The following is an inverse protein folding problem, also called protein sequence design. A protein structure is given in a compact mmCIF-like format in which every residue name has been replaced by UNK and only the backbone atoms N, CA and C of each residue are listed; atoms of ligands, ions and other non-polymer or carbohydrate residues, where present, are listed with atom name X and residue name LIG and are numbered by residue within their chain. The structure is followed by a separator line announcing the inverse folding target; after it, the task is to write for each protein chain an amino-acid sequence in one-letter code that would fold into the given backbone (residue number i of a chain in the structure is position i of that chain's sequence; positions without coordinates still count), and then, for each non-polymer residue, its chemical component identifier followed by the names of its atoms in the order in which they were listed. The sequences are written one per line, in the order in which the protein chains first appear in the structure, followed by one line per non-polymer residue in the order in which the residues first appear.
data_IF_878424343211
#
_entry.id   IF_878424343211
#
_cell.length_a   1.000
_cell.length_b   1.000
_cell.length_c   1.000
_cell.angle_alpha   90.00
_cell.angle_beta   90.00
_cell.angle_gamma   90.00
#
_symmetry.space_group_name_H-M   'P 1'
#
loop_
_entity.id
_entity.type
_entity.pdbx_description
1 polymer ?
#
# COMPACT_ATOMS: atom_id res chain seq x y z
N UNK A 1 28.38 27.26 21.53
CA UNK A 1 29.38 26.82 20.26
C UNK A 1 27.69 26.35 19.31
N UNK A 2 27.08 25.01 20.26
CA UNK A 2 26.02 24.85 19.25
C UNK A 2 25.22 25.81 18.27
N UNK A 3 24.52 27.23 19.03
CA UNK A 3 23.93 28.07 18.33
C UNK A 3 24.84 28.62 17.12
N UNK A 4 25.96 28.86 17.14
CA UNK A 4 26.91 28.72 15.48
C UNK A 4 27.04 28.04 14.68
N UNK A 5 26.60 26.89 15.00
CA UNK A 5 26.83 25.66 14.02
C UNK A 5 25.61 25.61 13.46
N UNK A 6 24.72 25.95 13.96
CA UNK A 6 23.06 26.14 13.97
C UNK A 6 22.72 27.29 12.48
N UNK A 7 23.73 28.79 13.05
CA UNK A 7 23.42 29.46 12.48
C UNK A 7 24.08 29.73 10.88
N UNK A 8 25.05 28.85 11.36
CA UNK A 8 26.15 28.14 9.67
C UNK A 8 24.99 27.26 9.08
N UNK A 9 24.37 26.71 9.84
CA UNK A 9 23.81 25.62 9.13
C UNK A 9 22.92 26.03 7.85
N UNK A 10 21.91 26.86 8.43
CA UNK A 10 20.79 27.23 7.60
C UNK A 10 21.55 28.32 7.17
N UNK A 11 22.36 29.11 7.16
CA UNK A 11 22.80 30.29 6.24
C UNK A 11 23.62 29.47 5.34
N UNK A 12 24.08 28.40 5.09
CA UNK A 12 24.41 28.04 4.05
C UNK A 12 23.72 26.78 3.33
N UNK A 13 22.58 26.12 3.95
CA UNK A 13 21.50 25.51 2.89
C UNK A 13 20.69 26.66 2.76
N UNK A 14 20.78 27.90 3.07
CA UNK A 14 19.96 29.07 2.11
C UNK A 14 20.54 29.28 1.04
N UNK A 15 22.05 29.47 1.20
CA UNK A 15 22.63 29.34 0.03
C UNK A 15 22.98 29.06 -0.59
N UNK A 16 23.41 27.50 -0.60
CA UNK A 16 23.11 26.12 -1.15
C UNK A 16 22.62 25.32 -1.67
N UNK A 17 21.26 25.45 -0.87
CA UNK A 17 20.16 24.42 -1.35
C UNK A 17 19.54 24.76 -2.70
N UNK A 18 19.06 25.34 -3.04
CA UNK A 18 18.46 26.45 -4.06
C UNK A 18 19.48 25.71 -5.48
N UNK A 19 20.73 25.89 -5.58
CA UNK A 19 21.56 25.42 -6.03
C UNK A 19 21.62 23.82 -6.59
N UNK A 20 21.86 23.24 -5.55
CA UNK A 20 21.72 22.00 -5.48
C UNK A 20 20.88 21.48 -5.76
N UNK A 21 19.60 21.87 -5.75
CA UNK A 21 18.20 21.27 -6.58
C UNK A 21 18.12 21.87 -7.55
N UNK A 22 18.33 22.92 -8.01
CA UNK A 22 18.53 22.88 -9.50
C UNK A 22 19.70 22.28 -10.34
N UNK A 23 20.53 22.03 -9.25
CA UNK A 23 21.53 21.08 -10.46
C UNK A 23 21.05 19.89 -10.27
N UNK A 24 20.59 19.18 -9.58
CA UNK A 24 19.77 17.80 -9.84
C UNK A 24 18.30 18.02 -10.95
N UNK A 25 17.55 19.14 -10.88
CA UNK A 25 16.89 19.41 -11.78
C UNK A 25 17.22 19.35 -13.10
N UNK A 26 17.91 20.42 -13.65
CA UNK A 26 19.34 20.33 -14.78
C UNK A 26 19.66 19.11 -15.41
N UNK A 27 19.83 17.89 -14.36
CA UNK A 27 20.59 16.91 -14.39
C UNK A 27 19.71 16.06 -14.76
N UNK A 28 18.26 15.63 -14.09
CA UNK A 28 17.36 14.82 -14.76
C UNK A 28 16.65 15.43 -16.18
N UNK A 29 16.54 16.68 -16.49
CA UNK A 29 15.97 17.41 -17.47
C UNK A 29 16.99 16.85 -18.62
N UNK A 30 17.99 16.84 -18.62
CA UNK A 30 19.33 16.11 -19.52
C UNK A 30 19.05 14.75 -20.01
N UNK A 31 19.01 13.87 -18.65
CA UNK A 31 18.25 12.53 -19.42
C UNK A 31 16.89 12.12 -19.85
N UNK A 32 15.87 13.37 -19.65
CA UNK A 32 14.72 13.33 -19.90
C UNK A 32 14.91 14.05 -21.75
N UNK A 33 15.57 14.70 -21.74
CA UNK A 33 15.99 15.32 -23.36
C UNK A 33 16.33 14.35 -24.18
N UNK A 34 17.45 13.74 -23.64
CA UNK A 34 17.90 12.19 -24.39
C UNK A 34 17.15 10.93 -24.58
N UNK A 35 15.98 10.82 -23.59
CA UNK A 35 15.21 9.65 -23.86
C UNK A 35 14.27 10.24 -25.27
N UNK A 36 14.02 11.81 -24.88
CA UNK A 36 13.32 12.07 -25.97
C UNK A 36 13.87 11.93 -27.24
N UNK A 37 15.34 12.36 -28.05
CA UNK A 37 16.06 12.11 -28.64
C UNK A 37 16.39 10.77 -29.45
N UNK A 38 16.43 9.60 -28.53
CA UNK A 38 16.73 8.28 -28.59
C UNK A 38 15.00 8.18 -29.10
N UNK A 39 13.77 8.32 -28.25
CA UNK A 39 12.49 8.21 -28.69
C UNK A 39 12.21 9.47 -30.12
N UNK A 40 12.07 9.70 -30.60
CA UNK A 40 12.21 10.68 -31.97
C UNK A 40 12.81 9.86 -33.16
N UNK A 41 14.18 9.56 -32.50
CA UNK A 41 15.03 8.65 -33.47
C UNK A 41 14.42 7.11 -33.61
N UNK A 42 13.87 7.03 -32.75
CA UNK A 42 13.18 4.87 -32.99
C UNK A 42 12.22 5.17 -33.61
N UNK A 43 11.44 6.63 -33.18
CA UNK A 43 9.87 7.21 -33.99
C UNK A 43 9.74 7.09 -35.45
N UNK A 44 11.09 7.73 -35.89
CA UNK A 44 11.48 8.19 -37.44
C UNK A 44 11.85 6.55 -38.20
N UNK A 45 12.43 6.00 -37.61
CA UNK A 45 12.98 4.53 -37.88
C UNK A 45 11.52 3.49 -38.46
N UNK A 46 10.88 3.77 -37.27
CA UNK A 46 9.73 2.73 -36.98
C UNK A 46 8.57 2.74 -37.73
N UNK A 47 8.23 4.10 -37.95
CA UNK A 47 7.02 5.22 -38.47
C UNK A 47 6.91 4.42 -39.71
N UNK A 48 7.43 3.88 -40.93
CA UNK A 48 6.99 3.53 -41.78
C UNK A 48 6.40 1.64 -41.87
N UNK A 49 6.99 0.90 -40.85
CA UNK A 49 6.83 -0.03 -40.40
C UNK A 49 5.69 0.08 -39.62
N UNK A 50 5.17 1.09 -38.44
CA UNK A 50 3.90 0.93 -37.91
C UNK A 50 2.52 1.63 -38.92
N UNK A 51 3.54 2.57 -39.97
CA UNK A 51 2.14 2.42 -40.94
C UNK A 51 1.58 1.78 -41.69
N UNK A 52 2.63 0.68 -42.71
CA UNK A 52 2.42 0.02 -42.98
C UNK A 52 1.69 -1.23 -42.10
N UNK A 53 1.67 -1.95 -41.08
CA UNK A 53 1.04 -2.22 -40.31
C UNK A 53 -0.01 -1.86 -39.56
N UNK A 54 -0.90 -0.49 -39.66
CA UNK A 54 -2.34 -0.17 -39.93
C UNK A 54 -2.73 -0.38 -41.17
N UNK A 55 -1.91 0.17 -42.53
CA UNK A 55 -2.54 -0.06 -43.79
C UNK A 55 -3.46 -1.55 -44.06
N UNK A 56 -2.21 -2.44 -43.07
CA UNK A 56 -2.54 -3.86 -43.67
C UNK A 56 -3.67 -4.34 -42.51
N UNK A 57 -3.94 -3.93 -41.59
CA UNK A 57 -4.99 -4.07 -40.69
C UNK A 57 -6.66 -3.13 -41.46
N UNK A 58 -6.31 -2.24 -41.65
CA UNK A 58 -7.05 -2.11 -43.03
C UNK A 58 -7.76 -2.59 -43.92
N UNK A 59 -7.20 -4.08 -44.09
CA UNK A 59 -7.22 -4.98 -45.22
C UNK A 59 -6.74 -4.66 -46.76
N UNK A 60 -5.43 -3.62 -46.66
CA UNK A 60 -4.71 -4.03 -48.22
C UNK A 60 -3.95 -4.89 -47.71
N UNK A 61 -3.57 -5.72 -49.16
CA UNK A 61 -2.55 -6.73 -49.05
C UNK A 61 -0.88 -6.15 -48.91
N UNK A 62 -0.33 -6.97 -47.62
CA UNK A 62 0.84 -6.90 -46.72
C UNK A 62 2.04 -5.83 -47.56
N UNK A 63 2.32 -6.65 -49.05
CA UNK A 63 2.98 -6.29 -50.00
C UNK A 63 2.83 -4.37 -50.34
N UNK A 64 1.48 -3.98 -50.52
CA UNK A 64 1.32 -2.49 -50.60
C UNK A 64 1.04 -1.90 -49.82
N UNK A 65 0.79 -2.07 -48.98
CA UNK A 65 0.77 -1.54 -47.56
C UNK A 65 2.30 -1.30 -47.02
N UNK A 66 2.93 -2.10 -47.37
CA UNK A 66 4.71 -2.00 -46.90
C UNK A 66 5.21 -0.92 -48.37
N UNK A 67 4.66 -0.76 -49.28
CA UNK A 67 5.47 -0.12 -50.64
C UNK A 67 4.52 1.27 -50.09
N UNK A 68 3.20 1.43 -49.62
CA UNK A 68 2.53 2.40 -49.38
C UNK A 68 3.50 3.21 -47.93
N UNK A 69 3.71 2.52 -47.41
CA UNK A 69 3.91 2.61 -46.10
C UNK A 69 5.95 3.47 -46.15
N UNK A 70 6.32 2.88 -47.21
CA UNK A 70 7.88 3.42 -47.24
C UNK A 70 7.42 4.82 -48.31
N UNK A 71 6.29 5.25 -49.30
CA UNK A 71 6.42 6.48 -49.92
C UNK A 71 5.53 7.18 -49.05
N UNK A 72 4.75 6.77 -48.27
CA UNK A 72 4.85 8.17 -47.34
C UNK A 72 5.00 7.71 -46.26
N UNK A 73 6.84 7.69 -46.07
CA UNK A 73 7.85 7.70 -45.15
C UNK A 73 8.19 9.61 -45.15
N UNK A 74 8.43 10.11 -46.46
CA UNK A 74 9.12 11.50 -46.67
C UNK A 74 7.97 12.57 -45.96
N UNK A 75 6.74 11.86 -46.17
CA UNK A 75 5.39 13.48 -45.41
C UNK A 75 5.47 13.37 -44.42
N UNK A 76 5.29 11.57 -43.50
CA UNK A 76 5.70 11.66 -42.17
C UNK A 76 6.69 12.15 -41.06
N UNK A 77 8.13 12.06 -42.05
CA UNK A 77 9.30 12.95 -41.94
C UNK A 77 9.53 14.34 -41.89
N UNK A 78 8.71 14.65 -42.77
CA UNK A 78 8.57 16.58 -42.98
C UNK A 78 7.31 16.51 -42.11
N UNK A 79 6.44 16.14 -41.66
CA UNK A 79 5.55 16.46 -40.46
C UNK A 79 6.35 16.66 -39.17
N UNK A 80 7.10 15.71 -38.89
CA UNK A 80 8.04 15.87 -37.97
C UNK A 80 8.87 16.28 -37.50
N UNK A 81 9.28 16.81 -38.23
CA UNK A 81 10.64 17.91 -38.76
C UNK A 81 9.98 19.58 -38.31
N UNK A 82 8.67 19.81 -38.95
CA UNK A 82 7.74 20.41 -38.37
C UNK A 82 7.37 20.88 -37.07
N UNK A 83 6.99 19.57 -36.37
CA UNK A 83 6.46 19.26 -35.03
C UNK A 83 7.89 19.62 -34.36
N UNK A 84 8.63 18.76 -34.31
CA UNK A 84 9.61 18.68 -33.21
C UNK A 84 9.70 19.98 -32.81
N UNK A 85 10.44 21.44 -33.53
CA UNK A 85 10.42 22.06 -32.90
C UNK A 85 9.84 22.69 -32.06
N UNK A 86 8.51 22.71 -32.13
CA UNK A 86 7.26 23.77 -31.58
C UNK A 86 7.15 22.45 -30.25
N UNK A 87 7.32 21.43 -30.41
CA UNK A 87 7.60 20.30 -28.72
C UNK A 87 8.74 21.38 -27.98
N UNK A 88 9.71 21.25 -28.98
CA UNK A 88 10.92 21.29 -28.78
C UNK A 88 10.89 22.63 -27.62
N UNK A 89 10.37 23.26 -27.72
CA UNK A 89 10.39 25.06 -27.52
C UNK A 89 9.33 24.98 -26.36
N UNK A 90 7.99 24.18 -26.50
CA UNK A 90 7.15 23.95 -25.39
C UNK A 90 7.55 23.68 -24.40
N UNK A 91 8.34 22.55 -24.40
CA UNK A 91 8.95 21.43 -23.64
C UNK A 91 9.78 22.35 -22.90
N UNK A 92 10.85 23.49 -23.54
CA UNK A 92 11.47 24.33 -23.12
C UNK A 92 11.04 25.35 -21.99
N UNK A 93 9.90 26.09 -22.84
CA UNK A 93 9.17 26.77 -21.93
C UNK A 93 8.62 26.12 -20.04
N UNK A 94 8.37 24.66 -20.12
CA UNK A 94 7.63 24.16 -19.50
C UNK A 94 8.73 23.69 -18.47
N UNK A 95 9.84 23.43 -19.03
CA UNK A 95 11.11 23.14 -17.99
C UNK A 95 11.20 24.63 -17.27
N UNK A 96 11.45 25.56 -18.07
CA UNK A 96 12.03 27.08 -16.99
C UNK A 96 11.40 26.93 -16.25
N UNK A 97 9.54 26.89 -16.23
CA UNK A 97 8.34 27.33 -15.32
C UNK A 97 8.53 26.17 -14.48
N UNK A 98 8.98 24.83 -14.48
CA UNK A 98 9.25 23.52 -13.78
C UNK A 98 10.90 24.45 -12.86
N UNK A 99 11.40 24.83 -13.57
CA UNK A 99 13.01 25.25 -12.45
C UNK A 99 12.59 26.65 -11.55
N UNK A 100 11.90 27.31 -12.08
CA UNK A 100 11.19 28.21 -10.82
C UNK A 100 11.15 28.02 -9.80
N UNK A 101 9.90 26.94 -9.65
CA UNK A 101 9.45 26.50 -8.86
C UNK A 101 10.27 25.50 -7.56
N UNK A 102 10.95 24.93 -8.60
CA UNK A 102 11.64 23.85 -7.95
C UNK A 102 13.08 24.62 -7.40
N UNK A 103 13.14 26.32 -7.95
CA UNK A 103 14.21 27.08 -7.18
C UNK A 103 13.72 27.25 -5.85
N UNK A 104 12.08 28.20 -5.97
CA UNK A 104 11.52 28.34 -4.70
C UNK A 104 11.11 27.66 -3.68
N UNK A 105 10.90 26.04 -4.18
CA UNK A 105 10.82 25.04 -2.85
C UNK A 105 11.98 24.90 -2.50
N UNK A 106 13.31 24.74 -3.09
CA UNK A 106 14.45 24.51 -1.96
C UNK A 106 14.90 25.94 -1.43
N UNK A 107 14.40 27.07 -1.98
CA UNK A 107 14.53 28.11 -1.03
C UNK A 107 13.48 28.00 0.31
N UNK A 108 12.56 27.53 0.23
CA UNK A 108 11.59 28.06 1.13
C UNK A 108 11.80 26.01 2.16
N UNK A 109 12.21 25.24 1.63
CA UNK A 109 12.87 24.13 2.45
C UNK A 109 14.14 23.79 2.90
N UNK A 110 14.90 24.93 2.21
CA UNK A 110 16.39 25.30 3.32
C UNK A 110 16.14 26.70 4.39
N UNK A 111 15.20 27.35 4.19
CA UNK A 111 14.87 28.22 5.03
C UNK A 111 14.10 28.02 6.84
N UNK A 112 13.16 26.93 5.59
CA UNK A 112 12.12 26.27 7.30
C UNK A 112 12.89 25.18 8.24
N UNK A 113 13.83 24.47 7.18
CA UNK A 113 14.01 23.51 7.66
C UNK A 113 16.25 22.94 7.76
N UNK A 114 16.75 23.80 7.06
CA UNK A 114 18.12 24.12 6.83
C UNK A 114 18.32 23.33 5.81
N UNK A 115 19.81 22.33 6.15
CA UNK A 115 20.43 20.73 5.09
C UNK A 115 19.26 19.67 5.20
N UNK A 116 18.21 19.94 6.29
CA UNK A 116 17.70 18.47 6.36
C UNK A 116 16.56 18.66 5.18
N UNK A 117 16.04 19.60 5.36
CA UNK A 117 14.99 20.14 4.06
C UNK A 117 15.28 19.71 2.56
N UNK A 118 16.42 20.42 2.49
CA UNK A 118 16.91 20.17 1.42
C UNK A 118 17.68 18.86 0.74
N UNK A 119 18.32 18.11 1.78
CA UNK A 119 18.23 16.22 1.81
C UNK A 119 16.96 15.41 1.76
N UNK A 120 16.18 16.20 2.27
CA UNK A 120 14.78 15.19 2.33
C UNK A 120 14.20 15.73 1.06
N UNK A 121 13.71 17.16 0.32
CA UNK A 121 13.72 17.09 -1.39
C UNK A 121 14.59 16.62 -1.88
N UNK A 122 15.91 16.58 -2.34
CA UNK A 122 17.08 15.54 -2.69
C UNK A 122 16.86 14.02 -3.01
N UNK A 123 16.40 13.77 -1.68
CA UNK A 123 16.12 12.49 -2.14
C UNK A 123 14.47 12.04 -2.45
N UNK A 124 13.51 12.59 -2.62
CA UNK A 124 12.70 12.97 -3.01
C UNK A 124 12.60 12.60 -4.85
N UNK A 125 12.19 11.05 -5.12
CA UNK A 125 11.99 11.26 -6.60
C UNK A 125 11.22 12.76 -7.11
N UNK A 126 11.70 13.41 -8.03
CA UNK A 126 10.96 14.63 -8.71
C UNK A 126 9.75 14.09 -9.01
N UNK A 127 8.40 14.33 -8.27
CA UNK A 127 7.44 14.11 -9.00
C UNK A 127 6.46 14.16 -10.49
N UNK A 128 7.63 15.62 -11.00
CA UNK A 128 7.23 15.36 -12.42
C UNK A 128 7.56 14.69 -13.13
N UNK A 129 8.59 14.04 -13.16
CA UNK A 129 8.62 12.85 -13.99
C UNK A 129 7.92 11.36 -13.99
N UNK A 130 6.56 11.90 -12.63
CA UNK A 130 5.99 10.53 -12.85
C UNK A 130 4.79 10.87 -14.11
N UNK A 131 4.54 12.32 -14.27
CA UNK A 131 3.75 12.43 -15.45
C UNK A 131 4.00 12.40 -16.75
N UNK A 132 5.26 12.60 -17.20
CA UNK A 132 6.02 12.54 -18.44
C UNK A 132 6.15 11.27 -18.41
N UNK A 133 6.63 10.11 -17.50
CA UNK A 133 6.86 8.56 -18.05
C UNK A 133 5.43 7.94 -17.33
N UNK A 134 4.96 8.36 -17.00
CA UNK A 134 3.42 7.82 -17.19
C UNK A 134 2.35 7.64 -18.59
N UNK A 135 3.48 9.04 -19.50
CA UNK A 135 2.97 9.10 -20.91
C UNK A 135 3.57 7.97 -21.58
N UNK A 136 4.90 8.12 -21.21
CA UNK A 136 5.63 7.09 -22.07
C UNK A 136 5.26 5.54 -21.60
N UNK A 137 5.24 5.67 -21.03
CA UNK A 137 4.55 3.99 -20.28
C UNK A 137 3.15 4.07 -20.20
N UNK A 138 1.92 4.78 -20.65
CA UNK A 138 0.79 4.59 -21.47
C UNK A 138 0.89 3.98 -22.49
N UNK A 139 1.70 5.04 -23.44
CA UNK A 139 2.06 4.62 -24.77
C UNK A 139 2.64 2.99 -25.06
N UNK A 140 3.72 2.74 -24.20
CA UNK A 140 4.35 1.33 -24.31
C UNK A 140 3.77 0.78 -24.06
N UNK A 141 2.50 0.68 -22.88
CA UNK A 141 1.76 -0.48 -22.59
C UNK A 141 0.49 -0.29 -23.57
N UNK A 142 0.21 0.83 -24.20
CA UNK A 142 -0.66 0.41 -25.40
C UNK A 142 -0.35 -0.82 -26.35
N UNK A 143 0.68 -0.82 -26.06
CA UNK A 143 1.09 -2.12 -27.34
C UNK A 143 1.25 -3.76 -26.37
N UNK A 144 1.84 -3.37 -25.25
CA UNK A 144 1.26 -5.23 -24.39
C UNK A 144 0.18 -5.51 -24.29
N UNK A 145 -0.72 -4.86 -24.31
CA UNK A 145 -1.83 -4.91 -24.51
C UNK A 145 -2.63 -5.36 -25.92
N UNK A 146 -1.73 -5.76 -26.29
CA UNK A 146 -1.93 -7.01 -27.37
C UNK A 146 -1.92 -8.54 -26.55
N UNK A 147 -3.18 -8.38 -25.69
CA UNK A 147 -3.39 -9.65 -25.66
C UNK A 147 -3.62 -10.82 -26.81
N UNK A 148 -2.74 -11.78 -26.09
CA UNK A 148 -2.42 -13.11 -27.06
C UNK A 148 -3.96 -13.22 -27.99
N UNK A 149 -3.96 -13.33 -29.15
CA UNK A 149 -5.25 -13.74 -29.68
C UNK A 149 -6.27 -14.53 -29.33
N UNK A 150 -6.86 -14.28 -27.65
CA UNK A 150 -7.93 -14.63 -26.74
C UNK A 150 -9.15 -14.81 -28.42
N UNK A 151 -8.86 -16.38 -28.56
CA UNK A 151 -10.19 -16.54 -29.09
C UNK A 151 -11.54 -15.47 -28.68
N UNK A 152 -12.35 -15.12 -29.52
CA UNK A 152 -13.42 -14.09 -29.34
C UNK A 152 -14.62 -14.49 -28.95
N UNK A 153 -14.36 -15.33 -27.41
CA UNK A 153 -15.77 -15.70 -26.93
C UNK A 153 -15.77 -14.98 -25.84
N UNK A 154 -16.18 -14.20 -24.87
CA UNK A 154 -16.33 -13.07 -23.64
C UNK A 154 -16.73 -14.21 -22.81
N UNK A 155 -15.63 -15.15 -22.39
CA UNK A 155 -16.32 -15.56 -20.96
C UNK A 155 -16.42 -14.93 -19.89
N UNK A 156 -17.56 -14.58 -20.06
CA UNK A 156 -18.39 -14.19 -18.75
C UNK A 156 -17.90 -14.79 -17.06
N UNK A 157 -16.76 -14.38 -16.66
CA UNK A 157 -16.32 -15.13 -15.48
C UNK A 157 -17.83 -15.17 -14.73
N UNK A 158 -19.06 -16.01 -14.27
CA UNK A 158 -19.95 -16.15 -14.53
C UNK A 158 -19.45 -15.88 -12.52
N UNK A 159 -19.72 -15.39 -11.11
CA UNK A 159 -19.59 -15.19 -9.89
C UNK A 159 -19.59 -16.57 -9.57
N UNK A 160 -20.72 -17.48 -9.63
CA UNK A 160 -20.53 -18.67 -9.13
C UNK A 160 -19.45 -19.54 -10.19
N UNK A 161 -18.17 -18.93 -10.87
CA UNK A 161 -17.22 -19.39 -11.20
C UNK A 161 -15.93 -19.67 -10.35
N UNK A 162 -16.19 -18.00 -9.32
CA UNK A 162 -15.32 -17.98 -8.01
C UNK A 162 -15.84 -18.97 -7.41
N UNK A 163 -15.17 -19.63 -6.26
CA UNK A 163 -15.62 -20.88 -5.70
C UNK A 163 -16.23 -20.25 -4.53
N UNK A 164 -17.39 -20.46 -4.25
CA UNK A 164 -18.19 -20.00 -3.28
C UNK A 164 -17.55 -21.19 -2.13
N UNK A 165 -16.69 -20.97 -1.00
CA UNK A 165 -16.39 -21.56 -0.48
C UNK A 165 -17.96 -21.74 0.74
N UNK A 166 -18.83 -22.56 0.60
CA UNK A 166 -19.55 -23.14 1.81
C UNK A 166 -18.83 -23.86 2.36
N UNK A 167 -18.23 -23.61 3.04
CA UNK A 167 -17.56 -23.89 4.52
C UNK A 167 -18.68 -24.31 5.46
N UNK A 168 -18.75 -25.84 5.88
CA UNK A 168 -19.06 -25.94 6.75
C UNK A 168 -18.34 -26.09 8.02
N UNK A 169 -18.18 -24.84 7.83
CA UNK A 169 -17.57 -24.04 9.35
C UNK A 169 -18.67 -24.25 10.10
N UNK A 170 -18.33 -25.00 11.61
CA UNK A 170 -19.17 -24.78 12.67
C UNK A 170 -18.11 -24.00 13.13
N UNK A 171 -18.46 -22.54 13.00
CA UNK A 171 -17.65 -21.67 13.81
C UNK A 171 -18.51 -20.99 14.91
N UNK A 172 -17.83 -21.19 15.56
CA UNK A 172 -18.50 -20.57 16.84
C UNK A 172 -18.30 -19.11 16.86
N UNK A 173 -19.89 -18.73 17.09
CA UNK A 173 -19.74 -17.06 16.70
C UNK A 173 -19.18 -16.43 17.38
N UNK A 174 -17.60 -15.73 16.98
CA UNK A 174 -16.77 -15.04 17.46
C UNK A 174 -17.16 -13.43 17.98
N UNK A 175 -17.46 -13.66 19.50
CA UNK A 175 -17.70 -12.46 20.04
C UNK A 175 -16.79 -11.18 19.61
N UNK A 176 -16.84 -10.24 18.65
CA UNK A 176 -16.08 -9.21 17.78
C UNK A 176 -15.59 -8.61 19.18
N UNK A 177 -16.70 -8.16 20.02
CA UNK A 177 -15.94 -7.21 21.04
C UNK A 177 -15.01 -8.09 22.42
N UNK A 178 -14.96 -9.10 22.50
CA UNK A 178 -13.88 -10.05 22.93
C UNK A 178 -12.45 -9.87 22.12
N UNK A 179 -12.71 -10.39 21.32
CA UNK A 179 -11.23 -10.18 19.97
C UNK A 179 -10.94 -8.65 20.38
N UNK A 180 -11.63 -7.62 20.18
CA UNK A 180 -11.08 -6.45 20.36
C UNK A 180 -10.72 -5.76 21.41
N UNK A 181 -10.99 -6.64 22.70
CA UNK A 181 -10.35 -6.33 23.70
C UNK A 181 -9.45 -7.48 24.18
N UNK A 182 -9.19 -8.46 23.72
CA UNK A 182 -7.76 -9.40 23.87
C UNK A 182 -6.72 -8.60 22.76
N UNK A 183 -6.99 -7.84 21.87
CA UNK A 183 -5.97 -7.36 20.80
C UNK A 183 -5.46 -5.83 21.58
N UNK A 184 -6.71 -5.05 22.17
CA UNK A 184 -5.94 -3.87 23.10
C UNK A 184 -5.53 -4.52 24.24
N UNK A 185 -5.73 -5.49 25.36
CA UNK A 185 -4.71 -6.29 26.10
C UNK A 185 -3.49 -5.96 25.87
N UNK A 186 -3.36 -7.30 25.01
CA UNK A 186 -2.13 -7.56 23.91
C UNK A 186 -1.44 -6.20 24.13
N UNK A 187 -1.58 -5.14 23.06
CA UNK A 187 -0.85 -4.00 22.75
C UNK A 187 -0.68 -3.70 24.19
N UNK A 188 -0.87 -3.26 25.18
CA UNK A 188 -0.55 -3.01 26.46
C UNK A 188 0.26 -3.54 27.27
N UNK A 189 0.62 -4.72 26.96
CA UNK A 189 1.73 -5.38 27.74
C UNK A 189 2.82 -5.69 27.41
N UNK A 190 3.14 -4.86 26.26
CA UNK A 190 4.69 -4.71 25.56
C UNK A 190 5.67 -3.51 26.13
N UNK A 191 6.12 -3.62 26.92
CA UNK A 191 7.16 -2.60 27.53
C UNK A 191 8.59 -2.99 27.10
N UNK A 192 8.66 -1.76 26.32
CA UNK A 192 9.91 -1.73 25.22
C UNK A 192 11.48 -1.73 25.85
N UNK A 193 11.25 -1.41 27.50
CA UNK A 193 12.66 -1.08 28.10
C UNK A 193 13.30 -2.02 28.37
N UNK A 194 12.96 -3.93 28.35
CA UNK A 194 13.24 -5.00 28.66
C UNK A 194 14.38 -5.38 27.89
N UNK A 195 15.24 -4.87 26.81
CA UNK A 195 16.01 -5.05 25.93
C UNK A 195 17.25 -4.89 26.32
N UNK A 196 18.13 -5.71 26.87
CA UNK A 196 19.75 -5.79 26.86
C UNK A 196 20.38 -7.04 26.55
N UNK A 197 20.45 -7.28 25.28
CA UNK A 197 21.69 -8.85 24.79
C UNK A 197 21.41 -8.13 23.52
N UNK A 198 22.49 -7.94 22.73
CA UNK A 198 21.90 -7.53 21.64
C UNK A 198 21.80 -8.44 20.32
N UNK A 199 22.12 -10.13 20.21
CA UNK A 199 21.67 -10.91 19.18
C UNK A 199 20.19 -10.74 19.58
N UNK A 200 19.80 -11.19 20.81
CA UNK A 200 18.49 -12.11 20.89
C UNK A 200 17.54 -10.83 20.86
N UNK A 201 18.14 -9.58 21.29
CA UNK A 201 17.28 -7.93 21.33
C UNK A 201 16.72 -7.79 20.06
N UNK A 202 17.48 -8.11 19.10
CA UNK A 202 16.98 -7.78 17.36
C UNK A 202 16.46 -8.92 17.23
N UNK A 203 16.45 -10.24 17.64
CA UNK A 203 15.22 -11.18 17.02
C UNK A 203 13.84 -10.78 17.85
N UNK A 204 14.13 -10.31 19.52
CA UNK A 204 13.11 -9.79 19.50
C UNK A 204 12.25 -8.79 19.25
N UNK A 205 12.79 -7.57 18.96
CA UNK A 205 12.62 -6.44 18.58
C UNK A 205 11.86 -6.46 17.21
N UNK A 206 12.52 -7.17 16.69
CA UNK A 206 12.03 -7.86 14.85
C UNK A 206 10.71 -8.54 15.10
N UNK A 207 10.81 -9.59 15.88
CA UNK A 207 9.04 -10.11 16.27
C UNK A 207 8.32 -8.99 16.58
N UNK A 208 8.60 -8.37 17.77
CA UNK A 208 7.86 -7.35 18.55
C UNK A 208 6.94 -6.32 17.16
N UNK A 209 7.77 -5.94 16.40
CA UNK A 209 7.48 -5.19 15.92
C UNK A 209 6.43 -5.39 14.52
N UNK A 210 6.99 -6.97 14.21
CA UNK A 210 6.17 -7.57 13.46
C UNK A 210 4.77 -7.87 13.99
N UNK A 211 5.02 -8.41 15.30
CA UNK A 211 3.57 -8.57 16.23
C UNK A 211 2.79 -7.04 16.24
N UNK A 212 3.04 -5.71 16.01
CA UNK A 212 2.69 -4.65 16.05
C UNK A 212 1.85 -4.54 14.89
N UNK A 213 2.55 -4.31 13.81
CA UNK A 213 2.40 -4.54 12.67
C UNK A 213 0.83 -5.10 12.37
N UNK A 214 1.02 -6.38 12.39
CA UNK A 214 0.10 -7.57 12.55
C UNK A 214 -0.98 -7.00 13.16
N UNK A 215 -1.13 -6.91 14.40
CA UNK A 215 -1.59 -6.20 15.36
C UNK A 215 -2.76 -5.11 14.80
N UNK A 216 -2.34 -3.72 14.31
CA UNK A 216 -2.26 -2.70 14.16
C UNK A 216 -3.39 -2.51 12.79
N UNK A 217 -2.84 -3.39 12.10
CA UNK A 217 -3.55 -4.20 10.57
C UNK A 217 -5.23 -4.77 10.99
N UNK A 218 -5.07 -5.60 11.80
CA UNK A 218 -6.30 -6.71 12.45
C UNK A 218 -7.35 -5.74 13.05
N UNK A 219 -6.75 -4.73 13.89
CA UNK A 219 -7.19 -3.58 14.54
C UNK A 219 -8.27 -2.74 13.26
N UNK A 220 -7.80 -2.35 12.54
CA UNK A 220 -8.34 -1.55 11.57
C UNK A 220 -9.05 -2.31 10.87
N UNK A 221 -9.27 -4.05 10.37
CA UNK A 221 -10.08 -4.40 9.65
C UNK A 221 -10.98 -4.84 10.70
N UNK A 222 -10.87 -5.09 11.71
CA UNK A 222 -11.85 -5.74 12.85
C UNK A 222 -13.08 -4.30 13.06
N UNK A 223 -12.60 -3.28 13.29
CA UNK A 223 -12.67 -1.54 13.34
C UNK A 223 -13.75 -1.55 11.45
N UNK A 224 -13.05 -1.87 10.44
CA UNK A 224 -14.12 -1.95 9.45
C UNK A 224 -15.41 -2.59 9.46
N UNK A 225 -15.06 -3.72 9.66
CA UNK A 225 -16.39 -4.99 9.56
C UNK A 225 -17.05 -4.16 10.51
N UNK A 226 -16.89 -3.76 11.69
CA UNK A 226 -17.64 -3.35 12.93
C UNK A 226 -18.54 -1.95 12.48
N UNK A 227 -17.64 -1.52 11.67
CA UNK A 227 -18.75 -0.13 11.28
C UNK A 227 -19.31 -0.65 10.15
N UNK A 228 -19.02 -1.46 9.59
CA UNK A 228 -20.07 -2.28 8.26
C UNK A 228 -21.05 -2.77 8.70
N UNK A 229 -21.13 -3.47 9.71
CA UNK A 229 -22.34 -3.83 10.72
C UNK A 229 -23.23 -3.03 11.11
N UNK A 230 -22.60 -1.70 12.07
CA UNK A 230 -23.63 -0.67 12.02
C UNK A 230 -24.13 0.18 11.18
N UNK A 231 -23.82 0.23 10.05
CA UNK A 231 -24.17 0.65 9.39
C UNK A 231 -25.27 -0.07 8.55
N UNK A 232 -25.43 -1.45 8.53
CA UNK A 232 -26.51 -2.16 8.14
C UNK A 232 -27.50 -2.23 8.97
N UNK A 233 -27.40 -2.24 9.97
CA UNK A 233 -28.01 -2.27 11.53
C UNK A 233 -28.92 -1.31 11.17
N UNK A 234 -28.33 0.04 11.14
CA UNK A 234 -28.71 1.36 11.20
C UNK A 234 -29.78 1.89 9.65
N UNK A 235 -29.33 0.97 8.58
CA UNK A 235 -29.87 1.57 7.30
C UNK A 235 -28.50 3.10 6.83
N UNK A 236 -27.54 3.20 6.95
CA UNK A 236 -27.10 3.77 7.24
C UNK A 236 -25.78 3.92 5.94
N UNK A 237 -25.54 4.90 4.92
CA UNK A 237 -24.24 4.67 3.66
C UNK A 237 -23.13 4.89 4.84
N UNK A 238 -21.98 4.53 4.56
CA UNK A 238 -20.52 5.04 5.42
C UNK A 238 -19.33 4.78 4.49
N UNK A 239 -18.52 5.75 4.29
CA UNK A 239 -17.31 5.84 3.85
C UNK A 239 -16.28 4.53 4.47
N UNK A 240 -16.44 3.76 3.66
CA UNK A 240 -15.50 2.51 4.40
C UNK A 240 -13.76 2.81 3.69
N UNK A 241 -12.91 2.82 4.34
CA UNK A 241 -11.47 3.26 3.74
C UNK A 241 -10.95 2.05 2.74
N UNK A 242 -11.50 0.82 2.97
CA UNK A 242 -11.18 -0.77 2.65
C UNK A 242 -11.90 -1.34 1.58
N UNK A 243 -13.00 -0.38 1.23
CA UNK A 243 -13.90 -0.30 -0.11
C UNK A 243 -12.99 -0.85 -1.30
N UNK A 244 -13.62 -1.50 -1.78
CA UNK A 244 -13.16 -2.15 -3.37
C UNK A 244 -13.34 -1.35 -4.26
N UNK A 245 -14.84 -0.12 -4.58
CA UNK A 245 -15.02 0.91 -5.12
C UNK A 245 -15.60 2.00 -4.39
N UNK A 246 -14.85 3.12 -3.92
CA UNK A 246 -15.08 4.51 -3.41
C UNK A 246 -16.35 4.57 -3.60
N UNK A 247 -17.10 4.74 -1.99
CA UNK A 247 -18.64 5.48 -1.85
C UNK A 247 -19.43 4.71 -3.06
N UNK A 248 -19.41 3.20 -2.69
CA UNK A 248 -20.19 2.62 -2.51
C UNK A 248 -21.48 2.27 -2.36
N UNK A 249 -22.92 2.08 -2.50
CA UNK A 249 -23.83 1.88 -1.66
C UNK A 249 -23.86 0.17 -1.29
N UNK A 250 -23.60 -0.20 -0.22
CA UNK A 250 -23.44 -1.51 -0.06
C UNK A 250 -24.81 -1.82 0.84
N UNK A 251 -25.58 -2.78 -0.18
CA UNK A 251 -26.65 -3.62 0.28
C UNK A 251 -26.50 -5.04 0.64
N UNK A 252 -26.23 -6.00 0.19
CA UNK A 252 -25.64 -7.32 0.29
C UNK A 252 -23.80 -7.09 -0.02
N UNK A 253 -23.36 -7.17 1.42
CA UNK A 253 -22.06 -6.90 1.86
C UNK A 253 -20.89 -8.33 1.40
N UNK A 254 -20.12 -8.15 1.23
CA UNK A 254 -19.61 -9.79 0.39
C UNK A 254 -17.55 -8.98 0.77
N UNK A 255 -17.17 -10.39 1.49
CA UNK A 255 -15.51 -10.40 1.65
C UNK A 255 -15.18 -10.64 0.69
N UNK A 256 -14.43 -9.77 -0.47
CA UNK A 256 -13.02 -10.43 -1.47
C UNK A 256 -11.97 -10.96 -1.00
N UNK A 257 -11.37 -11.91 -0.90
CA UNK A 257 -9.97 -11.95 -0.45
C UNK A 257 -9.15 -12.43 -0.86
N UNK A 258 -7.97 -12.63 -1.20
CA UNK A 258 -6.84 -13.22 -1.79
C UNK A 258 -6.30 -14.36 -1.05
N UNK A 259 -6.23 -15.38 -1.21
CA UNK A 259 -6.08 -16.97 -1.21
C UNK A 259 -4.21 -17.48 -1.39
N UNK A 260 -3.72 -18.38 -0.75
CA UNK A 260 -2.47 -18.29 -1.31
C UNK A 260 -2.68 -20.28 -0.84
N UNK A 261 -2.06 -21.09 -1.93
CA UNK A 261 -1.67 -22.40 -1.09
C UNK A 261 -0.59 -22.58 -0.39
N UNK A 262 -0.69 -23.14 0.84
CA UNK A 262 0.22 -23.76 1.51
C UNK A 262 -0.23 -25.01 2.18
N UNK A 263 0.96 -25.87 1.80
CA UNK A 263 0.91 -27.33 2.46
C UNK A 263 -0.85 -27.86 2.09
N UNK A 264 -1.26 -27.57 0.73
CA UNK A 264 -2.59 -28.11 0.39
C UNK A 264 -3.78 -27.66 0.85
N UNK A 265 -3.89 -26.62 1.85
CA UNK A 265 -4.79 -25.69 2.30
C UNK A 265 -4.79 -24.16 1.54
N UNK A 266 -5.72 -23.48 1.63
CA UNK A 266 -5.84 -22.02 1.11
C UNK A 266 -6.59 -21.46 2.28
N UNK A 267 -4.80 -20.26 2.40
CA UNK A 267 -4.80 -19.38 3.36
C UNK A 267 -5.06 -17.89 2.85
N UNK A 268 -5.40 -17.04 4.08
CA UNK A 268 -5.73 -15.67 3.51
C UNK A 268 -4.39 -14.74 3.20
N UNK A 269 -4.02 -14.65 2.20
CA UNK A 269 -2.83 -13.33 2.16
C UNK A 269 -3.29 -12.42 3.21
N UNK A 270 -2.64 -12.06 4.40
CA UNK A 270 -2.94 -11.34 4.94
C UNK A 270 -3.27 -9.01 4.47
N UNK A 271 -4.42 -9.15 5.12
CA UNK A 271 -5.23 -7.69 4.40
C UNK A 271 -5.16 -7.57 2.60
N UNK A 272 -5.27 -8.59 2.02
CA UNK A 272 -5.72 -9.01 1.04
C UNK A 272 -7.37 -8.77 0.88
N UNK A 273 -8.37 -8.87 2.05
CA UNK A 273 -9.65 -8.42 2.48
C UNK A 273 -9.88 -6.82 1.65
N UNK A 274 -11.38 -6.75 0.57
CA UNK A 274 -11.88 -5.97 0.42
C UNK A 274 -13.47 -5.99 0.78
N UNK A 275 -13.63 -4.94 0.81
CA UNK A 275 -14.95 -4.64 1.65
C UNK A 275 -16.13 -4.33 0.23
N UNK A 276 -16.82 -5.40 -0.53
CA UNK A 276 -17.57 -4.61 -1.54
C UNK A 276 -19.23 -5.18 -1.56
N UNK A 277 -20.09 -4.52 -2.18
CA UNK A 277 -21.77 -5.18 -2.33
C UNK A 277 -21.55 -6.09 -3.79
N UNK A 278 -22.15 -7.12 -3.42
CA UNK A 278 -22.34 -8.50 -4.10
C UNK A 278 -22.91 -8.05 -6.05
N UNK A 279 -23.90 -7.03 -6.05
CA UNK A 279 -24.25 -6.88 -7.44
C UNK A 279 -23.07 -6.07 -7.84
N UNK A 280 -22.62 -5.47 -7.46
CA UNK A 280 -21.63 -4.54 -8.10
C UNK A 280 -20.07 -5.36 -8.10
N UNK A 281 -19.51 -6.79 -7.29
CA UNK A 281 -18.61 -7.52 -7.65
C UNK A 281 -18.67 -8.31 -8.56
N UNK A 282 -20.06 -8.30 -9.00
CA UNK A 282 -20.57 -9.55 -9.81
C UNK A 282 -20.10 -8.30 -11.20
N UNK A 283 -21.23 -7.36 -11.66
CA UNK A 283 -21.59 -6.49 -12.37
C UNK A 283 -19.78 -6.00 -13.05
N UNK A 284 -18.98 -5.84 -12.00
CA UNK A 284 -17.01 -5.70 -12.42
C UNK A 284 -16.45 -6.52 -12.78
N UNK A 285 -16.61 -7.69 -12.42
CA UNK A 285 -16.30 -8.96 -12.40
C UNK A 285 -16.03 -9.58 -13.94
N UNK A 286 -17.36 -9.16 -14.61
CA UNK A 286 -18.35 -9.69 -15.85
C UNK A 286 -17.29 -8.38 -17.39
N UNK A 287 -17.24 -7.01 -16.61
CA UNK A 287 -16.71 -6.17 -17.27
C UNK A 287 -15.17 -6.00 -17.18
N UNK A 288 -14.52 -5.92 -16.08
CA UNK A 288 -12.99 -5.70 -16.19
C UNK A 288 -12.59 -7.01 -14.36
N UNK A 289 -12.01 -8.10 -14.85
CA UNK A 289 -11.37 -8.52 -13.86
C UNK A 289 -10.48 -8.46 -13.51
N UNK A 290 -9.55 -7.07 -12.92
CA UNK A 290 -8.48 -6.75 -12.87
C UNK A 290 -8.98 -5.12 -11.60
N UNK A 291 -8.74 -5.56 -10.42
CA UNK A 291 -8.62 -5.00 -8.85
C UNK A 291 -8.54 -3.87 -9.03
N UNK A 292 -9.24 -2.50 -8.70
CA UNK A 292 -8.68 -1.05 -9.63
C UNK A 292 -7.34 -0.59 -8.22
N UNK A 293 -7.46 -1.15 -7.15
CA UNK A 293 -6.02 -0.84 -6.16
C UNK A 293 -5.15 -1.15 -6.76
N UNK A 294 -4.76 -2.58 -6.60
CA UNK A 294 -3.73 -3.77 -7.01
C UNK A 294 -3.52 -3.65 -7.81
N UNK A 295 -4.56 -3.47 -8.91
CA UNK A 295 -4.38 -3.98 -10.92
C UNK A 295 -3.67 -5.79 -10.64
N UNK A 296 -3.80 -6.39 -9.39
CA UNK A 296 -4.32 -7.83 -9.65
C UNK A 296 -5.20 -8.40 -10.67
N UNK A 297 -4.94 -8.92 -11.33
CA UNK A 297 -5.78 -10.31 -12.21
C UNK A 297 -6.79 -11.29 -11.67
N UNK A 298 -8.01 -11.20 -11.09
CA UNK A 298 -9.07 -12.42 -10.84
C UNK A 298 -8.38 -13.39 -11.31
N UNK A 299 -8.61 -13.74 -12.39
CA UNK A 299 -8.68 -15.14 -13.43
C UNK A 299 -6.96 -15.73 -13.13
N UNK A 300 -6.25 -14.90 -13.12
CA UNK A 300 -4.87 -14.98 -12.43
C UNK A 300 -4.22 -14.03 -11.47
N UNK A 301 -4.33 -14.53 -10.85
CA UNK A 301 -3.36 -13.66 -9.26
C UNK A 301 -2.18 -13.68 -9.56
N UNK A 302 -1.45 -12.41 -9.31
CA UNK A 302 0.12 -12.55 -8.67
C UNK A 302 0.30 -13.64 -7.72
N UNK A 303 1.25 -13.90 -7.76
CA UNK A 303 2.07 -15.48 -6.68
C UNK A 303 2.05 -14.98 -5.72
N UNK A 304 1.90 -14.99 -4.13
CA UNK A 304 2.21 -14.50 -3.13
C UNK A 304 3.53 -15.25 -2.18
N UNK A 305 4.73 -14.76 -2.18
CA UNK A 305 5.95 -15.70 -1.70
C UNK A 305 5.82 -16.90 -2.73
N UNK A 306 5.99 -16.93 -4.22
CA UNK A 306 6.33 -17.37 -5.23
C UNK A 306 5.00 -18.79 -4.94
N UNK A 307 4.35 -18.67 -4.10
CA UNK A 307 3.00 -19.73 -3.93
C UNK A 307 1.68 -19.34 -4.70
N UNK A 308 0.89 -20.17 -5.21
CA UNK A 308 0.17 -20.21 -6.17
C UNK A 308 -1.05 -19.74 -5.40
N UNK A 309 -2.04 -18.29 -6.10
CA UNK A 309 -2.93 -17.84 -5.85
C UNK A 309 -4.54 -18.15 -6.31
N UNK A 310 -5.25 -17.49 -5.50
CA UNK A 310 -6.59 -17.72 -6.02
C UNK A 310 -7.43 -16.47 -5.18
N UNK A 311 -8.30 -15.86 -5.59
CA UNK A 311 -9.25 -14.92 -5.50
C UNK A 311 -10.63 -15.94 -4.98
N UNK A 312 -10.80 -15.41 -3.74
CA UNK A 312 -12.14 -16.29 -3.03
C UNK A 312 -13.56 -14.76 -2.63
N UNK A 313 -14.62 -15.23 -2.43
CA UNK A 313 -15.74 -14.58 -1.95
C UNK A 313 -16.19 -15.17 -0.96
N UNK A 314 -16.83 -13.91 0.16
CA UNK A 314 -17.20 -14.91 1.11
C UNK A 314 -18.56 -13.80 1.63
N UNK A 315 -19.49 -14.64 2.00
CA UNK A 315 -20.77 -13.48 2.41
C UNK A 315 -20.43 -12.82 3.28
N UNK A 316 -20.74 -11.71 3.60
CA UNK A 316 -20.16 -10.94 5.13
C UNK A 316 -20.95 -11.75 6.11
N UNK A 317 -20.65 -12.92 6.81
CA UNK A 317 -21.30 -13.07 8.03
C UNK A 317 -19.99 -12.26 9.05
N UNK A 318 -20.31 -11.89 10.36
CA UNK A 318 -19.31 -11.46 11.17
C UNK A 318 -17.93 -12.11 11.53
N UNK A 319 -17.94 -13.66 10.72
CA UNK A 319 -16.54 -14.13 10.99
C UNK A 319 -15.94 -14.04 9.83
N UNK A 320 -15.40 -13.20 9.81
CA UNK A 320 -14.01 -12.96 8.93
C UNK A 320 -12.98 -13.94 8.76
N UNK A 321 -12.53 -15.29 7.58
CA UNK A 321 -12.04 -16.35 7.78
C UNK A 321 -10.00 -15.19 8.13
N UNK A 322 -10.22 -14.04 7.36
CA UNK A 322 -8.72 -13.04 7.97
C UNK A 322 -8.19 -13.37 9.31
N UNK A 323 -9.27 -12.51 9.88
CA UNK A 323 -9.70 -12.40 11.51
C UNK A 323 -9.60 -13.79 12.25
N UNK A 324 -9.82 -14.82 11.77
CA UNK A 324 -10.10 -16.49 12.74
C UNK A 324 -8.04 -16.76 12.64
N UNK A 325 -7.35 -16.59 11.03
CA UNK A 325 -6.34 -16.90 10.89
C UNK A 325 -5.45 -16.42 11.71
N UNK A 326 -5.84 -15.07 11.27
CA UNK A 326 -4.63 -13.94 12.14
C UNK A 326 -4.46 -13.88 13.56
N UNK A 327 -5.59 -13.88 14.18
CA UNK A 327 -6.01 -14.13 15.60
C UNK A 327 -5.08 -15.26 16.11
N UNK A 328 -4.96 -16.85 15.17
CA UNK A 328 -4.12 -18.09 15.68
C UNK A 328 -2.44 -17.71 15.79
N UNK A 329 -2.55 -16.42 14.64
CA UNK A 329 -1.06 -16.21 14.10
C UNK A 329 -0.61 -15.16 15.45
N UNK A 330 -1.26 -13.90 16.05
CA UNK A 330 -1.14 -13.29 16.84
C UNK A 330 -0.84 -13.96 18.36
N UNK A 331 -1.58 -14.72 18.36
CA UNK A 331 -1.69 -16.03 19.98
C UNK A 331 -0.17 -16.41 19.23
N UNK A 332 0.44 -17.07 18.64
CA UNK A 332 1.41 -18.18 18.07
C UNK A 332 2.57 -17.41 18.74
N UNK A 333 2.51 -15.81 17.81
CA UNK A 333 3.79 -14.83 18.23
C UNK A 333 3.54 -14.34 19.58
N UNK A 334 2.73 -14.11 19.87
CA UNK A 334 2.83 -13.69 21.89
C UNK A 334 3.29 -15.00 22.88
N UNK A 335 3.36 -16.26 22.10
CA UNK A 335 3.32 -17.39 23.12
C UNK A 335 5.03 -17.25 22.85
N UNK A 336 5.25 -17.19 21.52
CA UNK A 336 6.83 -17.15 21.19
C UNK A 336 7.60 -15.68 21.95
N UNK A 337 7.14 -14.89 21.96
CA UNK A 337 7.46 -13.60 22.67
C UNK A 337 7.15 -13.89 24.20
N UNK A 338 6.48 -14.45 24.86
CA UNK A 338 6.73 -15.17 26.30
C UNK A 338 7.94 -15.72 26.33
N UNK A 339 7.68 -16.98 25.74
CA UNK A 339 9.18 -17.94 25.90
C UNK A 339 10.57 -17.02 25.46
N UNK A 340 10.35 -16.53 24.65
CA UNK A 340 11.69 -15.45 24.99
C UNK A 340 11.88 -14.43 26.68
N UNK A 341 10.84 -14.09 26.13
CA UNK A 341 11.04 -13.38 27.61
C UNK A 341 11.46 -14.25 29.16
N UNK A 342 11.01 -15.11 29.49
CA UNK A 342 11.14 -16.08 29.65
C UNK A 342 12.54 -16.52 30.12
N UNK A 343 13.20 -17.08 28.58
CA UNK A 343 14.61 -17.79 28.42
C UNK A 343 15.32 -15.98 28.55
N UNK A 344 14.93 -15.34 28.35
CA UNK A 344 15.92 -13.82 28.81
C UNK A 344 16.19 -13.51 30.31
N UNK A 345 15.13 -14.14 30.87
CA UNK A 345 15.00 -14.15 32.37
C UNK A 345 15.90 -14.57 33.61
N UNK A 346 15.76 -16.39 32.72
CA UNK A 346 16.22 -17.35 33.21
C UNK A 346 17.91 -17.29 33.20
N UNK A 347 18.08 -16.70 31.98
CA UNK A 347 19.76 -16.78 31.43
C UNK A 347 20.56 -15.82 32.43
N UNK A 348 19.81 -15.07 33.15
CA UNK A 348 20.25 -13.81 34.06
C UNK A 348 20.32 -14.21 35.67
N UNK A 349 19.74 -15.37 35.82
CA UNK A 349 20.15 -15.98 37.15
C UNK A 349 21.54 -16.77 37.54
N UNK A 350 21.89 -16.90 36.21
CA UNK A 350 23.60 -18.17 36.69
C UNK A 350 24.53 -17.66 36.71
N UNK A 351 24.38 -15.96 36.48
CA UNK A 351 25.72 -15.07 36.56
C UNK A 351 25.82 -14.29 38.18
N UNK A 352 25.53 -15.13 39.28
CA UNK A 352 26.04 -14.93 40.36
C UNK A 352 26.99 -16.32 40.78
N UNK A 353 28.60 -15.53 40.41
CA UNK A 353 29.65 -16.30 41.04
C UNK A 353 30.36 -14.76 41.14
N UNK A 354 31.02 -15.04 42.37
CA UNK A 354 31.73 -13.06 42.16
C UNK A 354 33.25 -13.75 42.32
N UNK A 355 33.67 -13.70 41.25
CA UNK A 355 35.23 -13.66 40.77
C UNK A 355 35.69 -12.11 40.71
N UNK A 356 36.88 -11.91 41.26
CA UNK A 356 37.36 -10.39 41.58
C UNK A 356 38.35 -10.42 40.23
N UNK A 357 37.86 -10.25 39.47
CA UNK A 357 38.86 -9.23 38.57
C UNK A 357 38.62 -7.56 37.87
N UNK A 358 38.44 -6.68 39.17
CA UNK A 358 38.55 -5.30 38.69
C UNK A 358 39.83 -4.97 38.24
N UNK A 359 40.14 -4.16 36.98
CA UNK A 359 40.81 -3.52 36.50
C UNK A 359 41.36 -3.86 34.77
N UNK A 360 40.33 -3.40 33.74
CA UNK A 360 40.69 -2.92 33.22
C UNK A 360 39.86 -2.60 31.93
N UNK A 361 39.05 -1.12 32.08
CA UNK A 361 39.14 -0.55 31.20
C UNK A 361 38.07 1.04 31.13
N UNK A 362 38.08 1.75 31.59
CA UNK A 362 38.32 3.21 31.85
C UNK A 362 37.69 3.63 30.11
N UNK A 363 36.91 4.65 29.96
CA UNK A 363 36.17 4.16 28.34
C UNK A 363 35.07 4.61 28.25
N UNK A 364 34.86 6.17 28.92
CA UNK A 364 33.94 7.40 28.66
C UNK A 364 32.41 7.13 27.91
N UNK A 365 31.68 7.00 29.15
CA UNK A 365 30.26 6.99 28.69
C UNK A 365 29.94 8.23 29.45
N UNK A 366 28.30 8.97 29.44
CA UNK A 366 27.94 9.95 29.87
C UNK A 366 27.59 9.60 30.98
N UNK A 367 27.63 10.21 32.23
CA UNK A 367 26.28 10.56 33.00
C UNK A 367 25.06 11.46 32.45
N UNK A 368 23.79 10.61 32.73
CA UNK A 368 22.90 11.51 32.67
C UNK A 368 22.61 12.36 33.99
N UNK A 369 22.55 13.49 33.83
CA UNK A 369 22.23 14.82 34.79
C UNK A 369 20.88 14.63 35.18
N UNK A 370 20.74 14.16 36.94
CA UNK A 370 19.24 14.59 37.04
C UNK A 370 18.90 15.42 37.22
N UNK A 371 17.48 15.88 36.24
CA UNK A 371 16.96 17.28 35.91
C UNK A 371 15.91 16.87 37.37
N UNK A 372 15.53 18.03 37.77
CA UNK A 372 14.95 18.51 39.15
C UNK A 372 13.80 18.14 39.02
N UNK A 373 12.88 17.72 39.80
CA UNK A 373 11.28 17.71 40.49
C UNK A 373 10.56 18.83 39.60
N UNK A 374 9.41 19.11 38.81
CA UNK A 374 9.09 20.05 38.15
C UNK A 374 7.08 19.37 38.52
N UNK A 375 6.67 19.84 39.55
CA UNK A 375 5.14 19.06 40.36
C UNK A 375 4.65 20.26 38.55
N UNK A 376 3.57 19.13 38.37
CA UNK A 376 2.10 19.15 37.40
C UNK A 376 1.69 18.36 37.73
N UNK A 377 0.60 19.05 38.41
CA UNK A 377 -0.78 17.91 38.62
C UNK A 377 -1.60 17.63 37.40
N UNK A 378 -1.21 16.18 37.31
CA UNK A 378 -2.41 15.89 36.18
C UNK A 378 -3.99 15.72 37.12
N UNK A 379 -5.11 16.46 36.64
CA UNK A 379 -6.55 16.22 36.75
C UNK A 379 -6.31 15.09 35.95
N UNK A 380 -7.09 13.71 36.33
CA UNK A 380 -7.78 12.51 35.51
C UNK A 380 -8.81 12.64 35.57
N UNK A 381 -9.38 13.03 34.44
CA UNK A 381 -10.93 12.96 34.21
C UNK A 381 -11.79 11.34 35.18
N UNK A 382 -12.33 11.60 36.00
CA UNK A 382 -12.93 10.69 36.46
C UNK A 382 -13.85 10.44 35.82
N UNK A 383 -14.40 9.23 34.53
CA UNK A 383 -14.92 8.43 33.80
C UNK A 383 -16.10 7.23 34.28
N UNK A 384 -17.28 8.36 34.88
CA UNK A 384 -18.81 7.65 35.38
C UNK A 384 -18.77 6.27 34.90
N UNK A 385 -19.08 5.27 36.22
CA UNK A 385 -19.77 3.79 35.54
C UNK A 385 -20.81 4.04 34.63
N UNK A 386 -20.51 3.76 33.47
CA UNK A 386 -22.09 3.75 32.09
C UNK A 386 -22.84 2.41 32.24
N UNK A 387 -23.96 2.82 33.34
CA UNK A 387 -24.75 1.50 33.89
C UNK A 387 -25.18 0.54 32.31
N UNK A 388 -25.52 -0.58 32.52
CA UNK A 388 -25.78 -1.78 31.56
C UNK A 388 -26.95 -1.29 31.35
N UNK A 389 -27.34 -1.41 29.64
CA UNK A 389 -28.40 -1.24 29.11
C UNK A 389 -29.16 -2.44 29.25
N UNK A 390 -30.44 -2.27 29.51
CA UNK A 390 -31.79 -3.24 29.65
C UNK A 390 -32.40 -3.60 28.24
N UNK A 391 -31.53 -4.80 27.45
CA UNK A 391 -32.18 -4.84 26.13
C UNK A 391 -33.37 -5.48 26.81
N UNK A 392 -34.28 -4.61 26.04
CA UNK A 392 -36.18 -5.03 25.62
C UNK A 392 -35.58 -5.76 24.58
N UNK A 393 -36.07 -7.59 24.59
CA UNK A 393 -36.21 -8.19 23.01
C UNK A 393 -37.61 -7.97 22.44
N UNK A 394 -37.94 -7.38 21.54
CA UNK A 394 -38.95 -7.91 20.41
C UNK A 394 -39.43 -8.71 20.23
N UNK A 395 -41.04 -9.87 20.82
CA UNK A 395 -41.14 -10.74 20.74
C UNK A 395 -41.52 -11.13 18.95
N UNK A 396 -40.92 -11.23 17.79
CA UNK A 396 -41.69 -11.34 16.61
C UNK A 396 -41.93 -12.59 16.15
N UNK A 397 -42.92 -12.93 15.91
CA UNK A 397 -43.69 -14.15 15.74
C UNK A 397 -43.55 -14.06 13.86
N UNK A 398 -42.78 -14.63 13.45
CA UNK A 398 -43.16 -15.01 12.30
C UNK A 398 -44.02 -16.17 11.82
N UNK A 399 -45.38 -15.90 11.21
CA UNK A 399 -46.23 -17.00 11.37
C UNK A 399 -46.62 -16.25 10.08
N UNK A 400 -46.92 -16.98 8.53
CA UNK A 400 -47.78 -16.72 7.76
C UNK A 400 -47.42 -15.77 6.53
N UNK A 401 -46.54 -16.32 5.27
CA UNK A 401 -47.02 -15.94 3.81
C UNK A 401 -46.12 -17.03 2.80
N UNK A 402 -46.84 -18.25 3.30
CA UNK A 402 -46.49 -18.80 1.73
C UNK A 402 -47.99 -19.46 1.28
N UNK A 403 -48.56 -18.33 0.60
CA UNK A 403 -49.69 -18.80 -0.08
C UNK A 403 -49.91 -17.99 -0.88
N UNK A 404 -49.61 -18.00 -2.03
CA UNK A 404 -50.26 -17.25 -3.55
C UNK A 404 -49.10 -16.47 -3.78
N UNK A 405 -48.63 -16.35 -5.08
CA UNK A 405 -48.99 -16.53 -6.23
C UNK A 405 -48.27 -17.08 -7.36
#
# INVERSE_FOLDING_TARGET
MEKILEFLNYTTATLLGPLVLLLKFVLVQLFVALGFVVAALAFVVLSPVLASAVLNAWGLNSTLAMIFGVLLAPAVWLLSACLLPVFAVWGLARAIGDAIKVFFEGLASAFLEGWQGVSNNFSQPIVYFASTSTFLLALLNLHHNRAPAADNNPQSIDVDVLQQEQGDLKLEPLDISKTTTLLQETAKGIDPDQLKQAEHLMRFHEQAEKLKKELERHYQLAKNLSDVKKALDNKESLPIEDELFEKMEIERPVLLVKEYLDNNQWRVVPGSTKITDYNSLKTWLNQNPIIPTTRDSIPSPTPYEGKKCRYAYYPFSVVCKELVESSARIKQLTERLQQLTHAAQNGKAEATSPSPLSDARQGLFYKPKKEADTDSAVLIPQVEPIEPYKVSTPSWSFEDTWARK
#
